data_IF_916765555297
#
_entry.id   IF_916765555297
#
_cell.length_a   1.000
_cell.length_b   1.000
_cell.length_c   1.000
_cell.angle_alpha   90.00
_cell.angle_beta   90.00
_cell.angle_gamma   90.00
#
_symmetry.space_group_name_H-M   'P 1'
#
loop_
_entity.id
_entity.type
_entity.pdbx_description
1 polymer ?
#
# COMPACT_ATOMS: atom_id res chain seq x y z
N UNK A 1 -22.00 36.99 -7.64
CA UNK A 1 -20.41 37.18 -7.27
C UNK A 1 -19.71 36.77 -7.57
N UNK A 2 -18.46 36.94 -8.57
CA UNK A 2 -17.21 35.44 -8.33
C UNK A 2 -16.26 36.04 -7.26
N UNK A 3 -15.99 34.85 -6.75
CA UNK A 3 -14.80 35.15 -5.73
C UNK A 3 -13.62 35.18 -6.75
N UNK A 4 -12.61 35.86 -6.25
CA UNK A 4 -11.57 36.63 -7.46
C UNK A 4 -10.66 34.97 -7.16
N UNK A 5 -9.92 34.12 -8.07
CA UNK A 5 -9.53 33.24 -8.27
C UNK A 5 -8.16 33.51 -7.40
N UNK A 6 -7.28 32.52 -6.86
CA UNK A 6 -6.17 32.75 -6.95
C UNK A 6 -4.66 32.89 -7.31
N UNK A 7 -4.88 32.21 -8.36
CA UNK A 7 -3.78 32.45 -9.81
C UNK A 7 -4.62 32.34 -10.79
N UNK A 8 -4.32 33.75 -10.85
CA UNK A 8 -4.49 34.90 -12.26
C UNK A 8 -4.66 34.27 -13.43
N UNK A 9 -3.31 33.75 -14.11
CA UNK A 9 -2.75 32.88 -15.09
C UNK A 9 -3.49 31.72 -15.43
N UNK A 10 -3.89 30.88 -14.31
CA UNK A 10 -4.60 29.74 -14.75
C UNK A 10 -6.29 30.99 -14.97
N UNK A 11 -7.04 31.68 -14.17
CA UNK A 11 -8.28 31.85 -14.96
C UNK A 11 -7.76 32.81 -16.06
N UNK A 12 -6.64 33.15 -16.74
CA UNK A 12 -6.74 33.45 -17.50
C UNK A 12 -6.62 31.99 -18.82
N UNK A 13 -6.45 31.41 -18.29
CA UNK A 13 -6.27 29.95 -19.56
C UNK A 13 -7.22 29.26 -19.95
N UNK A 14 -8.12 29.34 -18.37
CA UNK A 14 -9.42 28.39 -18.29
C UNK A 14 -10.29 29.85 -18.83
N UNK A 15 -10.33 30.92 -18.70
CA UNK A 15 -11.34 31.68 -19.00
C UNK A 15 -12.26 31.89 -20.57
N UNK A 16 -11.55 31.10 -21.26
CA UNK A 16 -12.64 30.80 -22.52
C UNK A 16 -13.24 29.16 -22.35
N UNK A 17 -13.11 28.70 -21.37
CA UNK A 17 -14.00 27.47 -21.13
C UNK A 17 -14.47 27.75 -20.10
N UNK A 18 -14.85 28.69 -19.63
CA UNK A 18 -15.45 28.79 -18.12
C UNK A 18 -16.81 29.86 -19.12
N UNK A 19 -17.54 29.20 -18.99
CA UNK A 19 -18.99 29.94 -19.32
C UNK A 19 -20.46 29.60 -18.48
N UNK A 20 -21.21 30.26 -18.23
CA UNK A 20 -22.84 30.85 -17.22
C UNK A 20 -23.17 29.36 -17.70
N UNK A 21 -23.78 28.69 -16.82
CA UNK A 21 -24.59 27.34 -16.53
C UNK A 21 -25.54 27.58 -17.77
N UNK A 22 -26.15 28.33 -18.10
CA UNK A 22 -26.89 28.36 -19.62
C UNK A 22 -26.48 27.88 -20.68
N UNK A 23 -24.76 29.18 -21.31
CA UNK A 23 -24.59 28.88 -22.11
C UNK A 23 -23.78 27.07 -22.17
N UNK A 24 -23.32 26.74 -21.13
CA UNK A 24 -22.79 25.09 -20.96
C UNK A 24 -23.82 24.36 -21.43
N UNK A 25 -24.95 24.84 -20.65
CA UNK A 25 -26.11 23.72 -21.25
C UNK A 25 -26.32 23.79 -22.93
N UNK A 26 -26.13 24.67 -23.68
CA UNK A 26 -26.83 24.94 -25.05
C UNK A 26 -25.22 24.61 -25.73
N UNK A 27 -24.83 24.62 -25.35
CA UNK A 27 -23.21 23.99 -25.92
C UNK A 27 -23.45 22.44 -25.76
N UNK A 28 -23.76 21.87 -24.66
CA UNK A 28 -24.08 20.27 -24.48
C UNK A 28 -24.79 19.73 -25.13
N UNK A 29 -26.01 20.83 -25.49
CA UNK A 29 -27.28 20.21 -26.61
C UNK A 29 -26.61 20.01 -27.83
N UNK A 30 -25.69 21.31 -28.55
CA UNK A 30 -25.33 21.28 -30.15
C UNK A 30 -24.56 20.29 -30.45
N UNK A 31 -23.51 20.15 -29.31
CA UNK A 31 -22.60 19.19 -29.24
C UNK A 31 -23.11 17.35 -29.22
N UNK A 32 -24.20 17.47 -28.79
CA UNK A 32 -24.93 16.03 -28.27
C UNK A 32 -25.73 15.78 -29.69
N UNK A 33 -26.10 17.01 -29.95
CA UNK A 33 -26.91 17.14 -31.66
C UNK A 33 -26.23 16.43 -32.80
N UNK A 34 -24.73 17.14 -32.40
CA UNK A 34 -24.08 17.14 -34.10
C UNK A 34 -23.44 15.33 -33.47
N UNK A 35 -22.98 15.04 -32.52
CA UNK A 35 -22.42 13.58 -32.48
C UNK A 35 -23.75 12.88 -32.60
N UNK A 36 -25.02 13.10 -32.33
CA UNK A 36 -25.98 11.84 -32.05
C UNK A 36 -26.30 11.91 -33.87
N UNK A 37 -25.84 13.04 -34.53
CA UNK A 37 -25.89 12.57 -36.15
C UNK A 37 -25.10 11.86 -36.69
N UNK A 38 -23.78 11.94 -36.36
CA UNK A 38 -23.21 11.27 -36.54
C UNK A 38 -22.71 9.91 -35.93
N UNK A 39 -22.86 9.71 -34.93
CA UNK A 39 -23.04 8.00 -34.52
C UNK A 39 -23.92 7.19 -34.81
N UNK A 40 -24.29 6.00 -35.17
CA UNK A 40 -25.08 5.06 -34.97
C UNK A 40 -24.83 3.87 -33.52
N UNK A 41 -26.15 4.38 -32.53
CA UNK A 41 -25.74 3.41 -31.67
C UNK A 41 -27.09 2.52 -31.61
N UNK A 42 -27.04 1.33 -31.14
CA UNK A 42 -28.03 0.40 -30.75
C UNK A 42 -29.71 1.10 -30.64
N UNK A 43 -29.51 1.30 -29.28
CA UNK A 43 -30.74 2.17 -28.32
C UNK A 43 -30.59 3.94 -28.34
N UNK A 44 -31.31 4.18 -29.73
CA UNK A 44 -31.45 6.25 -29.34
C UNK A 44 -32.89 6.71 -28.49
N UNK A 45 -32.50 7.74 -27.79
CA UNK A 45 -31.35 8.55 -27.96
C UNK A 45 -30.24 8.47 -26.73
N UNK A 46 -28.79 8.85 -27.70
CA UNK A 46 -27.40 8.44 -27.20
C UNK A 46 -27.82 9.81 -26.27
N UNK A 47 -27.71 9.52 -24.79
CA UNK A 47 -27.60 10.64 -23.85
C UNK A 47 -26.36 11.12 -23.87
N UNK A 48 -25.78 12.29 -23.37
CA UNK A 48 -24.49 13.16 -23.65
C UNK A 48 -24.21 12.40 -22.25
N UNK A 49 -23.97 11.88 -21.51
CA UNK A 49 -23.31 10.86 -20.62
C UNK A 49 -22.84 9.47 -21.50
N UNK A 50 -23.73 9.12 -22.28
CA UNK A 50 -22.92 8.02 -23.00
C UNK A 50 -22.06 8.51 -23.84
N UNK A 51 -22.19 9.30 -24.86
CA UNK A 51 -21.39 10.27 -25.44
C UNK A 51 -20.34 10.36 -24.66
N UNK A 52 -19.90 10.88 -23.53
CA UNK A 52 -19.20 10.93 -23.28
C UNK A 52 -18.15 9.41 -22.63
N UNK A 53 -18.69 8.34 -22.66
CA UNK A 53 -18.43 7.30 -22.45
C UNK A 53 -19.07 5.76 -23.05
N UNK A 54 -18.79 5.98 -24.78
CA UNK A 54 -19.63 5.13 -25.41
C UNK A 54 -19.53 3.89 -25.22
N UNK A 55 -20.55 3.40 -25.22
CA UNK A 55 -20.73 1.93 -24.83
C UNK A 55 -20.54 0.93 -26.15
N UNK A 56 -20.18 -0.40 -26.23
CA UNK A 56 -19.70 -1.13 -26.91
C UNK A 56 -20.18 -1.40 -28.63
N UNK A 57 -21.40 -0.73 -28.54
CA UNK A 57 -22.33 -1.11 -29.63
C UNK A 57 -22.22 0.24 -30.60
N UNK A 58 -21.02 1.21 -30.18
CA UNK A 58 -20.81 2.63 -30.83
C UNK A 58 -20.37 2.37 -32.61
N UNK A 59 -21.39 2.63 -33.27
CA UNK A 59 -20.51 2.54 -34.57
C UNK A 59 -20.54 4.19 -35.37
N UNK A 60 -19.47 4.55 -35.69
CA UNK A 60 -19.23 6.18 -36.65
C UNK A 60 -20.14 5.60 -38.23
N UNK A 61 -20.89 6.49 -38.62
CA UNK A 61 -21.61 6.38 -39.48
C UNK A 61 -20.79 7.31 -40.71
N UNK A 62 -20.83 8.28 -40.80
CA UNK A 62 -19.67 9.12 -41.93
C UNK A 62 -18.91 10.82 -41.15
N UNK A 63 -17.93 10.52 -41.32
CA UNK A 63 -16.88 11.87 -41.05
C UNK A 63 -17.33 13.12 -41.64
N UNK A 64 -18.11 14.23 -41.46
CA UNK A 64 -18.30 15.53 -42.26
C UNK A 64 -17.16 15.79 -42.42
N UNK A 65 -16.93 16.48 -43.77
CA UNK A 65 -15.92 17.01 -44.00
C UNK A 65 -15.63 18.68 -43.16
N UNK A 66 -16.47 18.95 -42.74
CA UNK A 66 -16.77 19.89 -41.69
C UNK A 66 -16.17 19.78 -40.26
N UNK A 67 -16.33 19.08 -39.74
CA UNK A 67 -15.57 18.70 -38.57
C UNK A 67 -14.05 18.77 -38.73
N UNK A 68 -13.58 19.89 -37.80
CA UNK A 68 -12.09 20.14 -37.98
C UNK A 68 -11.44 20.39 -36.89
N UNK A 69 -10.58 20.37 -36.71
CA UNK A 69 -9.79 20.25 -35.40
C UNK A 69 -10.19 18.96 -34.20
N UNK A 70 -10.29 19.32 -32.60
CA UNK A 70 -10.85 18.06 -31.24
C UNK A 70 -12.06 17.39 -32.04
N UNK A 71 -12.92 17.90 -33.34
CA UNK A 71 -14.15 17.13 -33.51
C UNK A 71 -13.56 15.70 -34.26
N UNK A 72 -13.11 16.33 -35.43
CA UNK A 72 -12.56 15.25 -35.64
C UNK A 72 -11.82 14.00 -35.28
N UNK A 73 -10.77 14.08 -34.39
CA UNK A 73 -10.07 13.48 -33.80
C UNK A 73 -10.75 12.26 -32.63
N UNK A 74 -11.72 13.19 -31.80
CA UNK A 74 -12.77 12.30 -31.09
C UNK A 74 -13.63 11.78 -32.11
N UNK A 75 -13.90 11.59 -32.87
CA UNK A 75 -14.47 10.78 -33.94
C UNK A 75 -13.50 9.56 -34.73
N UNK A 76 -12.26 10.04 -35.00
CA UNK A 76 -11.31 9.26 -35.35
C UNK A 76 -10.60 8.27 -34.18
N UNK A 77 -10.64 8.95 -32.74
CA UNK A 77 -10.40 8.15 -31.77
C UNK A 77 -11.97 7.02 -31.13
N UNK A 78 -12.76 7.28 -31.29
CA UNK A 78 -14.17 6.29 -31.52
C UNK A 78 -14.74 5.28 -32.72
N UNK A 79 -14.30 5.59 -33.69
CA UNK A 79 -13.99 4.79 -34.68
C UNK A 79 -12.80 3.37 -34.57
N UNK A 80 -11.54 4.19 -33.94
CA UNK A 80 -10.14 3.07 -33.90
C UNK A 80 -10.80 2.23 -32.44
N UNK A 81 -11.74 2.89 -31.80
CA UNK A 81 -11.77 2.08 -29.94
C UNK A 81 -12.77 1.03 -30.91
N UNK A 82 -13.71 1.39 -31.57
CA UNK A 82 -14.63 0.11 -32.30
C UNK A 82 -14.13 -0.41 -32.80
N UNK A 83 -13.13 -0.64 -33.55
CA UNK A 83 -12.14 -1.61 -34.44
C UNK A 83 -11.09 -2.51 -33.55
N UNK A 84 -10.62 -1.42 -32.29
CA UNK A 84 -10.66 -2.42 -31.38
C UNK A 84 -11.08 -3.29 -30.59
N UNK A 85 -12.22 -2.71 -30.41
CA UNK A 85 -13.47 -3.88 -29.49
C UNK A 85 -13.33 -4.77 -30.70
N UNK A 86 -14.00 -4.65 -31.46
CA UNK A 86 -14.01 -6.01 -32.65
C UNK A 86 -12.69 -6.67 -32.44
N UNK A 87 -11.85 -6.23 -32.72
CA UNK A 87 -10.96 -7.30 -32.86
C UNK A 87 -10.75 -8.02 -31.46
N UNK A 88 -11.04 -6.93 -30.54
CA UNK A 88 -10.71 -8.05 -29.04
C UNK A 88 -12.14 -9.23 -28.91
N UNK A 89 -13.16 -8.45 -29.12
CA UNK A 89 -14.07 -9.78 -29.03
C UNK A 89 -14.14 -10.96 -30.10
N UNK A 90 -13.25 -10.75 -31.45
CA UNK A 90 -13.15 -11.74 -31.95
C UNK A 90 -12.11 -12.96 -31.74
N UNK A 91 -10.76 -11.66 -31.26
CA UNK A 91 -10.23 -12.59 -30.26
C UNK A 91 -10.43 -13.59 -29.25
N UNK A 92 -11.51 -12.93 -28.45
CA UNK A 92 -12.18 -13.91 -27.36
C UNK A 92 -12.85 -14.83 -27.29
N UNK A 93 -13.29 -14.55 -29.07
CA UNK A 93 -14.09 -15.71 -29.29
C UNK A 93 -13.03 -17.04 -29.93
N UNK A 94 -12.05 -16.64 -30.35
CA UNK A 94 -11.28 -18.04 -31.10
C UNK A 94 -10.55 -18.39 -29.38
N UNK A 95 -10.46 -17.82 -28.87
CA UNK A 95 -10.17 -18.31 -27.50
C UNK A 95 -10.67 -18.95 -26.63
N UNK A 96 -11.73 -18.81 -26.66
CA UNK A 96 -13.50 -19.88 -26.50
C UNK A 96 -13.36 -20.62 -26.61
N UNK A 97 -13.29 -20.84 -28.52
CA UNK A 97 -13.25 -21.52 -29.45
C UNK A 97 -12.30 -23.15 -29.06
N UNK A 98 -11.29 -22.01 -29.13
CA UNK A 98 -9.81 -23.43 -28.70
C UNK A 98 -10.27 -23.93 -27.37
N UNK A 99 -10.43 -23.25 -26.30
CA UNK A 99 -10.44 -23.63 -24.85
C UNK A 99 -11.72 -24.85 -24.75
N UNK A 100 -13.18 -24.61 -25.89
CA UNK A 100 -13.97 -25.49 -26.07
C UNK A 100 -12.95 -26.99 -26.43
N UNK A 101 -11.90 -26.42 -27.81
CA UNK A 101 -11.84 -27.77 -28.43
C UNK A 101 -10.81 -28.62 -27.78
N UNK A 102 -9.49 -28.00 -26.68
CA UNK A 102 -9.03 -28.31 -25.72
C UNK A 102 -9.83 -29.31 -24.49
N UNK A 103 -10.89 -28.60 -24.17
CA UNK A 103 -11.83 -29.48 -23.53
C UNK A 103 -12.28 -30.92 -23.78
N UNK A 104 -12.62 -30.90 -25.04
CA UNK A 104 -13.30 -31.95 -26.13
C UNK A 104 -12.35 -32.82 -26.38
N UNK A 105 -10.80 -32.19 -27.26
CA UNK A 105 -9.65 -33.30 -26.53
C UNK A 105 -9.31 -33.87 -25.55
N UNK A 106 -9.32 -33.22 -24.41
CA UNK A 106 -9.19 -33.69 -23.21
C UNK A 106 -10.06 -34.83 -22.71
N UNK A 107 -11.24 -34.69 -23.17
CA UNK A 107 -12.32 -35.75 -23.19
C UNK A 107 -12.49 -36.96 -24.01
N UNK A 108 -11.98 -36.46 -25.15
CA UNK A 108 -11.76 -37.49 -26.15
C UNK A 108 -10.43 -38.61 -25.94
N UNK A 109 -9.56 -37.67 -25.47
CA UNK A 109 -7.93 -38.29 -25.13
C UNK A 109 -7.96 -38.99 -23.99
N UNK A 110 -9.06 -39.49 -23.00
CA UNK A 110 -9.21 -40.88 -21.86
C UNK A 110 -10.01 -42.06 -22.58
N UNK A 111 -10.64 -42.40 -23.68
CA UNK A 111 -11.17 -43.44 -23.94
C UNK A 111 -10.41 -44.44 -24.85
N UNK A 112 -9.27 -44.34 -24.71
CA UNK A 112 -8.41 -45.16 -25.46
C UNK A 112 -7.31 -46.62 -24.73
N UNK A 113 -7.63 -46.67 -22.93
CA UNK A 113 -6.95 -47.35 -22.28
C UNK A 113 -8.04 -48.27 -22.18
N UNK A 114 -8.35 -49.21 -23.23
CA UNK A 114 -8.65 -50.63 -23.29
C UNK A 114 -8.33 -50.95 -24.70
N UNK A 115 -7.32 -51.08 -25.33
CA UNK A 115 -7.30 -52.93 -26.04
C UNK A 115 -5.89 -53.28 -25.76
N UNK A 116 -5.69 -54.60 -25.20
CA UNK A 116 -5.21 -55.52 -25.84
C UNK A 116 -3.26 -54.92 -26.01
N UNK A 117 -2.60 -55.21 -25.22
CA UNK A 117 -1.08 -55.76 -25.32
C UNK A 117 -0.33 -56.60 -26.82
N UNK A 118 -0.24 -55.67 -27.46
CA UNK A 118 1.12 -56.38 -28.50
C UNK A 118 2.22 -55.19 -28.59
N UNK A 119 3.01 -55.59 -27.00
CA UNK A 119 4.41 -55.65 -26.97
C UNK A 119 4.84 -55.76 -28.23
N UNK A 120 6.00 -54.18 -28.84
CA UNK A 120 6.85 -54.08 -29.77
C UNK A 120 6.86 -52.70 -31.05
N UNK A 121 6.00 -52.42 -31.28
CA UNK A 121 5.97 -51.66 -32.45
C UNK A 121 5.28 -50.43 -32.02
N UNK A 122 4.09 -50.20 -31.67
CA UNK A 122 3.01 -49.26 -31.30
C UNK A 122 3.69 -48.20 -30.24
N UNK A 123 4.46 -48.48 -29.25
CA UNK A 123 5.47 -47.64 -28.22
C UNK A 123 6.46 -46.59 -28.67
N UNK A 124 6.84 -46.84 -30.16
CA UNK A 124 7.51 -45.79 -30.74
C UNK A 124 7.44 -45.36 -31.86
N UNK A 125 5.99 -45.62 -31.57
CA UNK A 125 4.94 -44.31 -33.04
C UNK A 125 4.54 -43.74 -32.20
N UNK A 126 3.86 -43.75 -30.85
CA UNK A 126 3.13 -43.51 -29.83
C UNK A 126 4.03 -42.57 -29.00
N UNK A 127 5.26 -42.56 -29.50
CA UNK A 127 6.54 -41.61 -28.42
C UNK A 127 6.87 -40.34 -29.56
N UNK A 128 6.78 -41.18 -31.25
CA UNK A 128 7.28 -40.43 -31.78
C UNK A 128 6.05 -39.20 -32.06
N UNK A 129 4.82 -39.79 -32.19
CA UNK A 129 3.62 -38.58 -31.70
C UNK A 129 3.38 -38.05 -30.98
N UNK A 130 4.09 -38.12 -29.54
CA UNK A 130 4.01 -37.16 -28.60
C UNK A 130 5.73 -36.40 -28.94
N UNK A 131 6.89 -36.66 -29.26
CA UNK A 131 7.47 -35.95 -29.63
C UNK A 131 7.46 -34.69 -30.64
N UNK A 132 6.30 -34.97 -31.63
CA UNK A 132 5.55 -34.04 -32.71
C UNK A 132 4.82 -33.63 -32.20
N UNK A 133 3.85 -33.82 -31.24
CA UNK A 133 3.24 -32.86 -30.16
C UNK A 133 4.29 -31.99 -29.69
N UNK A 134 4.71 -32.19 -29.08
CA UNK A 134 5.74 -31.45 -27.75
C UNK A 134 6.67 -30.71 -29.33
N UNK A 135 6.89 -31.05 -30.21
CA UNK A 135 7.41 -29.99 -31.65
C UNK A 135 6.41 -28.90 -31.75
N UNK A 136 5.09 -29.48 -32.24
CA UNK A 136 3.71 -28.27 -32.29
C UNK A 136 4.03 -27.30 -31.28
N UNK A 137 3.92 -27.77 -29.90
CA UNK A 137 3.96 -26.78 -28.77
C UNK A 137 5.06 -25.85 -28.39
N UNK A 138 6.08 -26.69 -28.77
CA UNK A 138 7.02 -25.77 -28.65
C UNK A 138 7.47 -24.31 -29.76
N UNK A 139 6.74 -25.22 -31.15
CA UNK A 139 6.65 -23.87 -32.01
C UNK A 139 5.40 -22.89 -32.12
N UNK A 140 4.67 -23.23 -31.06
CA UNK A 140 3.58 -22.33 -30.39
C UNK A 140 4.10 -21.41 -29.68
N UNK A 141 4.73 -21.62 -28.74
CA UNK A 141 5.32 -21.29 -27.40
C UNK A 141 6.21 -20.38 -28.03
N UNK A 142 6.90 -20.44 -29.38
CA UNK A 142 8.13 -19.76 -29.89
C UNK A 142 7.20 -18.66 -30.13
N UNK A 143 6.53 -18.78 -30.98
CA UNK A 143 5.62 -17.33 -31.89
C UNK A 143 5.13 -16.91 -30.49
N UNK A 144 4.40 -17.15 -29.35
CA UNK A 144 4.12 -16.43 -28.29
C UNK A 144 5.04 -15.59 -27.65
N UNK A 145 6.49 -15.98 -27.16
CA UNK A 145 7.53 -15.01 -26.57
C UNK A 145 8.32 -14.42 -28.11
N UNK A 146 8.35 -14.55 -29.06
CA UNK A 146 8.38 -13.86 -30.31
C UNK A 146 7.61 -12.35 -30.13
N UNK A 147 6.10 -12.55 -29.96
CA UNK A 147 4.93 -11.69 -29.99
C UNK A 147 5.27 -10.77 -28.71
N UNK A 148 5.34 -11.77 -27.10
CA UNK A 148 5.99 -11.16 -26.44
C UNK A 148 6.93 -10.02 -26.46
N UNK A 149 7.98 -10.81 -27.16
CA UNK A 149 9.30 -9.63 -27.33
C UNK A 149 9.10 -8.46 -28.06
N UNK A 150 8.42 -8.78 -29.03
CA UNK A 150 7.83 -7.69 -29.99
C UNK A 150 6.63 -6.56 -29.35
N UNK A 151 6.06 -7.01 -28.53
CA UNK A 151 5.25 -6.14 -27.36
C UNK A 151 6.32 -5.28 -26.60
N UNK A 152 7.37 -5.83 -25.79
CA UNK A 152 8.32 -5.89 -24.72
C UNK A 152 8.88 -4.42 -26.00
N UNK A 153 9.60 -4.35 -26.92
CA UNK A 153 10.33 -4.13 -27.85
C UNK A 153 9.01 -2.83 -28.47
N UNK A 154 7.59 -3.21 -28.46
CA UNK A 154 7.02 -2.04 -29.12
C UNK A 154 6.41 -1.01 -28.16
N UNK A 155 6.42 -1.64 -26.75
CA UNK A 155 6.63 -0.94 -25.60
C UNK A 155 8.09 -0.28 -25.34
N UNK A 156 8.08 0.86 -26.22
CA UNK A 156 8.85 2.21 -26.50
C UNK A 156 7.58 2.91 -26.32
N UNK A 157 7.16 2.96 -24.63
CA UNK A 157 5.89 3.77 -24.27
C UNK A 157 6.20 4.82 -23.98
N UNK A 158 5.53 5.51 -23.89
CA UNK A 158 5.78 7.37 -24.03
C UNK A 158 5.64 7.95 -22.68
N UNK A 159 5.32 6.38 -21.41
CA UNK A 159 5.46 6.60 -19.89
C UNK A 159 6.58 6.43 -19.46
N UNK A 160 7.41 6.48 -20.23
CA UNK A 160 9.25 6.26 -19.29
C UNK A 160 9.84 7.09 -19.93
N UNK A 161 9.23 8.78 -20.53
CA UNK A 161 9.70 9.70 -20.07
C UNK A 161 10.14 9.37 -18.35
N UNK A 162 11.84 9.93 -18.64
CA UNK A 162 12.06 9.67 -16.90
C UNK A 162 11.27 11.21 -16.68
N UNK A 163 9.94 10.80 -16.09
CA UNK A 163 9.73 12.23 -15.33
C UNK A 163 10.28 12.96 -14.38
N UNK A 164 11.62 11.83 -13.46
CA UNK A 164 12.57 12.75 -12.86
C UNK A 164 13.36 13.91 -13.50
N UNK A 165 13.95 13.06 -14.70
CA UNK A 165 14.85 13.99 -15.77
C UNK A 165 14.47 14.96 -16.52
N UNK A 166 12.88 14.84 -16.52
CA UNK A 166 11.85 15.91 -17.21
C UNK A 166 12.08 17.19 -15.82
N UNK A 167 11.89 16.28 -14.35
CA UNK A 167 11.28 17.50 -13.20
C UNK A 167 12.34 18.08 -13.29
N UNK A 168 13.66 17.50 -13.47
CA UNK A 168 14.92 17.98 -13.08
C UNK A 168 15.94 19.07 -14.29
N UNK A 169 15.42 18.92 -15.32
CA UNK A 169 15.28 20.17 -16.07
C UNK A 169 14.30 21.13 -15.89
N UNK A 170 13.48 20.75 -15.78
CA UNK A 170 12.25 22.24 -15.40
C UNK A 170 11.87 22.35 -13.85
N UNK A 171 12.53 21.95 -13.22
CA UNK A 171 12.27 22.21 -11.38
C UNK A 171 13.25 22.24 -10.34
N UNK A 172 14.60 21.68 -11.58
CA UNK A 172 15.89 21.82 -11.15
C UNK A 172 15.84 20.41 -9.25
N UNK A 173 17.19 21.04 -9.31
CA UNK A 173 17.81 19.53 -8.22
C UNK A 173 17.55 20.00 -6.78
N UNK A 174 16.32 19.09 -6.22
CA UNK A 174 15.44 19.28 -4.26
C UNK A 174 17.16 18.89 -4.06
N UNK A 175 17.02 19.86 -2.83
CA UNK A 175 18.08 19.60 -1.91
C UNK A 175 17.90 17.46 -1.10
N UNK A 176 19.28 17.22 -0.84
CA UNK A 176 19.10 16.44 0.00
C UNK A 176 18.59 16.16 1.42
N UNK A 177 17.65 15.21 2.12
CA UNK A 177 17.57 14.88 3.46
C UNK A 177 18.40 14.16 4.12
N UNK A 178 18.43 14.94 5.77
CA UNK A 178 19.66 14.41 6.36
C UNK A 178 19.89 13.10 6.78
N UNK A 179 20.65 11.71 6.23
CA UNK A 179 20.49 10.60 7.05
C UNK A 179 20.79 10.47 8.62
N UNK A 180 19.83 10.16 8.90
CA UNK A 180 19.78 9.90 10.89
C UNK A 180 20.19 8.00 10.76
N UNK A 181 21.76 8.61 11.46
CA UNK A 181 21.76 7.79 12.39
C UNK A 181 21.62 7.64 13.53
N UNK A 182 20.69 6.29 14.28
CA UNK A 182 20.43 5.77 15.37
C UNK A 182 19.67 4.98 15.92
N UNK A 183 20.56 3.57 15.71
CA UNK A 183 19.83 2.36 16.82
C UNK A 183 20.17 2.32 17.79
N UNK A 184 19.34 2.28 18.76
CA UNK A 184 19.48 1.79 19.98
C UNK A 184 18.21 0.85 20.34
N UNK A 185 19.26 -0.10 21.38
CA UNK A 185 18.75 -1.36 21.40
C UNK A 185 17.29 -1.51 22.43
N UNK A 186 16.42 -0.40 22.09
CA UNK A 186 14.79 -0.49 23.62
C UNK A 186 13.75 -1.01 22.43
N UNK A 187 14.18 -1.05 21.10
CA UNK A 187 12.79 -0.79 20.14
C UNK A 187 12.84 -2.50 19.74
N UNK A 188 14.09 -3.50 19.92
CA UNK A 188 13.51 -4.75 19.87
C UNK A 188 12.48 -5.57 20.92
N UNK A 189 12.67 -5.50 22.27
CA UNK A 189 11.79 -6.00 22.99
C UNK A 189 10.15 -5.38 23.14
N UNK A 190 10.48 -4.02 22.57
CA UNK A 190 9.19 -3.78 22.36
C UNK A 190 8.44 -4.26 21.04
N UNK A 191 9.10 -4.58 19.91
CA UNK A 191 8.82 -4.77 19.12
C UNK A 191 8.61 -6.65 19.26
N UNK A 192 9.39 -7.21 19.57
CA UNK A 192 9.02 -8.56 20.06
C UNK A 192 7.79 -8.72 21.15
N UNK A 193 7.86 -7.68 22.16
CA UNK A 193 6.05 -7.43 23.12
C UNK A 193 4.84 -7.44 21.86
N UNK A 194 5.27 -6.47 20.91
CA UNK A 194 4.04 -5.93 20.05
C UNK A 194 3.93 -7.21 18.95
N UNK A 195 5.29 -8.14 18.37
CA UNK A 195 4.71 -8.92 17.89
C UNK A 195 4.63 -10.43 18.40
N UNK A 196 4.49 -10.78 19.75
CA UNK A 196 3.78 -11.63 20.73
C UNK A 196 2.50 -11.52 20.88
N UNK A 197 1.93 -10.50 20.70
CA UNK A 197 0.67 -9.92 20.98
C UNK A 197 -0.04 -10.04 19.44
N UNK A 198 0.74 -9.60 18.40
CA UNK A 198 0.02 -9.79 17.16
C UNK A 198 -0.07 -11.31 17.12
N UNK A 199 1.04 -12.41 17.41
CA UNK A 199 0.70 -13.76 16.93
C UNK A 199 0.05 -14.32 17.87
N UNK A 200 -0.11 -13.72 19.00
CA UNK A 200 -1.50 -14.28 19.81
C UNK A 200 -3.21 -13.59 19.44
N UNK A 201 -3.31 -12.51 18.54
CA UNK A 201 -4.46 -12.16 18.50
C UNK A 201 -4.38 -13.23 16.90
N UNK A 202 -3.23 -12.94 16.14
CA UNK A 202 -4.05 -14.41 15.20
C UNK A 202 -4.15 -15.46 15.35
N UNK A 203 -3.25 -15.93 16.05
CA UNK A 203 -3.87 -17.72 16.55
C UNK A 203 -5.52 -17.83 17.10
N UNK A 204 -5.60 -16.22 17.46
CA UNK A 204 -6.92 -16.21 18.02
C UNK A 204 -7.87 -16.01 16.96
N UNK A 205 -7.70 -15.19 16.24
CA UNK A 205 -8.34 -15.20 14.73
C UNK A 205 -8.55 -16.28 14.18
N UNK A 206 -7.43 -16.67 14.10
CA UNK A 206 -7.22 -17.80 13.04
C UNK A 206 -7.99 -19.31 14.16
N UNK A 207 -7.98 -19.46 14.57
CA UNK A 207 -9.40 -20.41 15.39
C UNK A 207 -10.62 -19.58 15.72
N UNK A 208 -10.50 -18.62 15.80
CA UNK A 208 -11.91 -18.04 15.36
C UNK A 208 -12.60 -17.97 13.97
N UNK A 209 -11.79 -18.30 13.42
CA UNK A 209 -12.52 -18.48 11.89
C UNK A 209 -12.27 -19.56 11.72
N UNK A 210 -11.76 -20.88 11.97
CA UNK A 210 -11.46 -22.03 12.21
C UNK A 210 -12.68 -22.61 12.61
N UNK A 211 -13.25 -22.36 13.43
CA UNK A 211 -14.29 -22.73 14.41
C UNK A 211 -15.54 -22.29 13.24
N UNK A 212 -15.90 -20.58 12.59
CA UNK A 212 -16.98 -20.78 11.88
C UNK A 212 -16.77 -21.25 10.71
N UNK A 213 -16.28 -21.50 10.02
CA UNK A 213 -15.94 -22.40 8.73
C UNK A 213 -16.38 -23.98 9.54
N UNK A 214 -16.29 -24.47 10.52
CA UNK A 214 -16.05 -25.94 10.90
C UNK A 214 -18.32 -25.86 11.01
N UNK A 215 -18.56 -24.71 11.83
CA UNK A 215 -19.42 -24.36 12.33
C UNK A 215 -20.99 -24.59 11.14
N UNK A 216 -20.10 -23.43 10.39
CA UNK A 216 -20.89 -23.44 8.79
C UNK A 216 -21.18 -24.77 7.86
N UNK A 217 -19.87 -25.52 8.37
CA UNK A 217 -19.89 -26.80 6.98
C UNK A 217 -20.55 -28.05 8.19
N UNK A 218 -20.96 -27.96 9.05
CA UNK A 218 -21.74 -28.83 10.29
C UNK A 218 -23.12 -28.39 9.41
N UNK A 219 -23.37 -27.09 9.43
CA UNK A 219 -24.60 -26.75 9.22
C UNK A 219 -24.81 -26.82 7.69
N UNK A 220 -24.26 -26.62 6.81
CA UNK A 220 -24.15 -26.88 5.50
C UNK A 220 -24.81 -28.72 5.19
N UNK A 221 -23.90 -29.26 6.32
CA UNK A 221 -24.20 -31.15 6.17
C UNK A 221 -25.50 -31.40 6.81
N UNK A 222 -25.84 -31.04 7.51
CA UNK A 222 -27.24 -30.52 8.25
C UNK A 222 -28.57 -30.15 7.16
N UNK A 223 -28.25 -28.98 6.42
CA UNK A 223 -28.76 -28.90 5.28
C UNK A 223 -29.14 -29.67 4.52
N UNK A 224 -28.17 -30.89 4.04
CA UNK A 224 -28.11 -31.97 2.98
C UNK A 224 -29.32 -31.73 2.25
N UNK A 225 -28.70 -30.07 1.07
CA UNK A 225 -29.54 -30.07 -0.51
C UNK A 225 -30.98 -30.09 -0.13
N UNK A 226 -31.65 -29.71 1.35
CA UNK A 226 -33.30 -29.67 1.09
C UNK A 226 -34.05 -27.92 1.10
N UNK A 227 -34.71 -27.62 0.61
CA UNK A 227 -35.14 -26.44 0.54
C UNK A 227 -36.04 -26.26 1.99
N UNK A 228 -35.25 -24.54 2.42
CA UNK A 228 -35.28 -24.43 3.54
C UNK A 228 -36.53 -23.54 3.90
N UNK A 229 -37.70 -23.85 5.04
CA UNK A 229 -38.54 -23.67 5.00
C UNK A 229 -38.66 -21.85 4.99
N UNK A 230 -39.58 -21.14 5.37
CA UNK A 230 -39.99 -19.67 5.11
C UNK A 230 -39.06 -19.07 6.67
N UNK A 231 -40.23 -19.76 6.95
CA UNK A 231 -39.64 -19.37 8.51
C UNK A 231 -38.35 -19.64 9.21
N UNK A 232 -38.04 -20.54 8.73
CA UNK A 232 -36.52 -20.61 9.36
C UNK A 232 -35.51 -20.04 8.78
N UNK A 233 -35.50 -19.46 7.43
CA UNK A 233 -35.07 -18.27 6.74
C UNK A 233 -35.21 -17.42 7.58
N UNK A 234 -36.35 -16.78 7.63
CA UNK A 234 -36.82 -15.45 8.56
C UNK A 234 -36.32 -15.44 10.23
N UNK A 235 -36.31 -16.28 10.41
CA UNK A 235 -35.77 -17.22 12.18
C UNK A 235 -34.30 -16.66 12.11
N UNK A 236 -33.54 -17.61 10.75
CA UNK A 236 -32.39 -16.93 10.89
C UNK A 236 -31.65 -15.68 10.50
N UNK A 237 -32.56 -14.99 9.38
CA UNK A 237 -32.28 -13.63 9.26
C UNK A 237 -32.35 -12.46 10.26
N UNK A 238 -33.61 -12.77 11.16
CA UNK A 238 -33.21 -12.42 12.46
C UNK A 238 -32.32 -12.74 13.67
N UNK A 239 -32.06 -13.84 13.95
CA UNK A 239 -31.04 -14.09 14.49
C UNK A 239 -29.10 -13.17 13.84
N UNK A 240 -29.29 -13.86 12.30
CA UNK A 240 -28.08 -13.32 11.79
C UNK A 240 -28.09 -11.60 11.97
N UNK A 241 -29.11 -10.71 12.52
CA UNK A 241 -29.44 -9.73 12.30
C UNK A 241 -29.11 -8.93 13.81
N UNK A 242 -29.47 -9.93 15.16
CA UNK A 242 -29.21 -9.44 16.12
C UNK A 242 -27.97 -9.73 16.46
N UNK A 243 -27.37 -10.79 15.78
CA UNK A 243 -25.59 -10.91 16.12
C UNK A 243 -25.34 -9.86 15.47
N UNK A 244 -25.35 -9.44 14.00
CA UNK A 244 -24.61 -8.18 13.72
C UNK A 244 -24.68 -6.82 14.28
N UNK A 245 -25.83 -6.98 15.26
CA UNK A 245 -25.75 -5.59 16.40
C UNK A 245 -25.20 -5.59 17.54
N UNK A 246 -25.03 -6.93 17.87
CA UNK A 246 -24.14 -7.60 18.79
C UNK A 246 -22.83 -7.24 18.70
N UNK A 247 -22.16 -7.53 17.51
CA UNK A 247 -21.11 -7.24 17.11
C UNK A 247 -20.63 -6.26 16.86
N UNK A 248 -21.01 -5.31 16.04
CA UNK A 248 -21.46 -3.86 16.08
C UNK A 248 -21.51 -2.95 17.30
N UNK A 249 -23.03 -3.23 18.56
CA UNK A 249 -22.35 -2.97 19.36
C UNK A 249 -20.84 -3.23 20.47
N UNK A 250 -20.17 -4.36 20.03
CA UNK A 250 -19.22 -4.94 21.08
C UNK A 250 -17.80 -4.29 20.36
N UNK A 251 -18.02 -3.95 19.09
CA UNK A 251 -16.97 -3.21 17.92
C UNK A 251 -17.14 -1.25 18.39
N UNK A 252 -18.54 -1.06 18.97
CA UNK A 252 -18.54 0.14 19.37
C UNK A 252 -17.94 0.19 20.51
N UNK A 253 -18.16 -0.65 21.74
CA UNK A 253 -17.90 -0.81 22.84
C UNK A 253 -16.06 -0.23 22.91
N UNK A 254 -15.56 -1.46 22.57
CA UNK A 254 -13.84 -0.94 22.17
C UNK A 254 -13.04 -0.03 21.97
N UNK A 255 -14.00 0.54 20.48
CA UNK A 255 -13.58 2.22 20.38
C UNK A 255 -13.98 3.30 21.29
N UNK A 256 -14.37 2.84 22.43
CA UNK A 256 -14.94 3.81 23.80
C UNK A 256 -13.63 3.70 24.51
N UNK A 257 -13.32 1.92 24.89
CA UNK A 257 -12.84 2.52 25.54
C UNK A 257 -10.76 2.49 25.25
N UNK A 258 -10.73 2.96 24.20
CA UNK A 258 -9.02 3.37 23.21
C UNK A 258 -9.02 5.10 23.30
N UNK A 259 -10.04 5.92 23.72
CA UNK A 259 -10.18 7.33 23.57
C UNK A 259 -9.53 7.53 24.82
N UNK A 260 -8.92 6.33 26.27
CA UNK A 260 -8.94 7.46 27.11
C UNK A 260 -6.70 7.61 27.39
N UNK A 261 -6.24 6.80 26.45
CA UNK A 261 -5.00 6.79 26.57
C UNK A 261 -4.21 8.00 25.93
N UNK A 262 -4.19 8.92 25.56
CA UNK A 262 -3.38 9.57 24.76
C UNK A 262 -2.01 10.41 25.81
N UNK A 263 -0.61 9.93 25.83
CA UNK A 263 -0.26 10.90 25.66
C UNK A 263 1.77 10.66 24.94
N UNK A 264 2.14 10.05 24.06
CA UNK A 264 3.29 11.08 23.96
C UNK A 264 3.39 11.50 22.32
N UNK A 265 3.08 12.34 22.59
CA UNK A 265 3.80 13.44 21.42
C UNK A 265 5.10 13.98 21.39
N UNK A 266 5.89 13.11 20.56
CA UNK A 266 7.22 14.23 20.28
C UNK A 266 7.32 14.37 18.81
N UNK A 267 7.24 16.13 18.73
CA UNK A 267 7.16 16.75 17.44
C UNK A 267 8.55 17.56 17.74
N UNK A 268 9.61 18.21 16.85
CA UNK A 268 10.90 18.33 17.36
C UNK A 268 10.43 19.81 16.94
N UNK A 269 12.37 20.61 17.65
CA UNK A 269 12.70 22.13 17.45
C UNK A 269 14.12 22.22 17.69
N UNK A 270 14.66 22.31 16.72
CA UNK A 270 16.07 22.54 16.02
C UNK A 270 15.97 24.06 16.76
N UNK A 271 17.26 24.66 17.18
CA UNK A 271 18.62 25.11 16.45
C UNK A 271 19.05 25.85 17.52
N UNK A 272 20.05 26.64 17.32
CA UNK A 272 21.73 26.34 16.94
C UNK A 272 22.51 26.59 18.24
N UNK A 273 23.92 26.54 17.13
CA UNK A 273 25.11 27.00 17.14
C UNK A 273 26.16 26.66 17.88
N UNK A 274 27.39 26.32 17.73
CA UNK A 274 28.72 26.41 17.91
C UNK A 274 29.31 24.98 18.28
N UNK A 275 30.24 24.77 17.61
CA UNK A 275 31.98 24.85 17.41
C UNK A 275 32.41 24.51 18.81
N UNK A 276 33.07 22.69 18.89
CA UNK A 276 34.16 22.88 19.75
C UNK A 276 34.73 21.95 20.49
N UNK A 277 36.19 21.51 20.28
CA UNK A 277 36.62 20.03 20.72
C UNK A 277 36.42 20.04 21.92
N UNK A 278 36.08 18.37 21.92
CA UNK A 278 37.23 18.07 23.32
C UNK A 278 36.85 18.59 24.64
N UNK A 279 36.32 17.97 25.60
CA UNK A 279 37.16 17.48 27.14
C UNK A 279 35.59 16.03 27.17
N UNK A 280 36.73 15.17 27.87
CA UNK A 280 35.77 14.48 29.26
C UNK A 280 36.23 15.14 29.96
N UNK A 281 35.20 16.17 30.10
CA UNK A 281 35.31 17.10 31.60
C UNK A 281 34.21 16.23 32.59
N UNK A 282 34.65 16.12 34.13
CA UNK A 282 33.98 15.44 35.21
C UNK A 282 32.82 15.73 35.28
N UNK A 283 31.68 14.57 35.50
CA UNK A 283 30.67 15.09 35.58
C UNK A 283 30.14 15.78 36.30
N UNK A 284 30.44 16.37 37.28
CA UNK A 284 30.29 17.80 38.30
C UNK A 284 29.82 19.20 37.02
N UNK A 285 30.65 18.89 35.86
CA UNK A 285 30.12 19.78 34.71
C UNK A 285 28.65 20.15 34.27
N UNK A 286 28.55 18.48 33.86
CA UNK A 286 27.53 18.48 33.66
C UNK A 286 26.27 18.32 34.54
N UNK A 287 26.53 18.08 36.03
CA UNK A 287 25.57 18.17 36.72
C UNK A 287 25.32 19.44 37.26
N UNK A 288 26.86 20.27 37.14
CA UNK A 288 26.23 21.75 37.62
C UNK A 288 25.35 22.38 36.33
N UNK A 289 25.82 21.91 34.73
CA UNK A 289 24.98 22.66 33.59
C UNK A 289 23.52 22.10 33.94
N UNK A 290 23.16 20.98 34.36
CA UNK A 290 21.83 20.34 34.66
C UNK A 290 20.85 21.31 34.94
N UNK A 291 21.95 21.76 36.61
CA UNK A 291 20.86 22.48 37.94
C UNK A 291 20.95 23.94 37.16
N UNK A 292 22.18 24.55 36.53
CA UNK A 292 21.68 25.72 35.78
C UNK A 292 20.30 26.01 35.00
N UNK A 293 19.81 25.14 34.19
CA UNK A 293 19.07 24.75 33.36
C UNK A 293 17.96 24.27 33.90
N UNK A 294 17.81 23.55 34.75
CA UNK A 294 16.41 23.15 36.06
C UNK A 294 16.33 24.20 36.66
N UNK A 295 16.97 25.26 37.03
CA UNK A 295 17.00 26.77 37.86
C UNK A 295 16.07 27.77 36.97
N UNK A 296 16.82 27.57 35.71
CA UNK A 296 16.35 28.47 34.53
C UNK A 296 15.11 28.01 33.97
N UNK A 297 14.48 26.90 33.86
CA UNK A 297 13.18 26.27 33.88
C UNK A 297 12.07 26.43 35.07
N UNK A 298 12.65 26.27 36.38
CA UNK A 298 11.88 26.64 37.35
C UNK A 298 11.77 27.87 37.81
N UNK A 299 11.87 28.87 37.20
CA UNK A 299 12.26 30.45 37.16
C UNK A 299 11.49 30.87 36.35
N UNK A 300 11.68 30.48 35.09
CA UNK A 300 10.41 30.74 33.85
C UNK A 300 9.16 30.04 34.10
N UNK A 301 8.77 29.19 34.99
CA UNK A 301 7.22 28.49 34.98
C UNK A 301 7.06 29.29 36.42
N UNK A 302 7.61 29.47 37.06
CA UNK A 302 7.70 30.42 38.33
C UNK A 302 6.72 31.61 37.91
N UNK A 303 7.25 32.41 36.69
CA UNK A 303 7.16 33.60 36.05
C UNK A 303 5.54 33.46 35.41
N UNK A 304 5.55 32.75 35.02
CA UNK A 304 4.41 31.96 33.88
C UNK A 304 3.48 31.48 34.84
N UNK A 305 3.50 30.71 35.91
CA UNK A 305 2.65 30.93 36.88
C UNK A 305 2.01 31.76 37.60
N UNK A 306 2.81 32.97 38.22
CA UNK A 306 2.80 34.20 38.47
C UNK A 306 1.77 35.04 37.47
N UNK A 307 1.95 34.96 36.21
CA UNK A 307 1.06 35.43 35.22
C UNK A 307 0.17 35.09 35.13
N UNK A 308 -0.52 33.78 35.08
CA UNK A 308 -1.34 32.68 35.02
C UNK A 308 -2.48 33.08 36.07
N UNK A 309 -1.63 33.21 37.38
CA UNK A 309 -2.41 33.35 38.49
C UNK A 309 -2.77 35.32 38.23
N UNK A 310 -2.09 36.13 37.91
CA UNK A 310 -2.29 37.37 37.89
C UNK A 310 -3.58 37.78 36.43
N UNK A 311 -3.46 36.67 35.83
CA UNK A 311 -4.93 36.37 35.03
C UNK A 311 -6.01 35.50 35.52
N UNK A 312 -6.13 34.36 36.31
CA UNK A 312 -6.88 34.13 37.21
C UNK A 312 -7.42 34.33 37.97
N UNK A 313 -7.05 35.96 38.62
CA UNK A 313 -7.41 36.58 39.76
C UNK A 313 -8.98 37.54 39.39
N UNK A 314 -9.84 36.55 39.18
CA UNK A 314 -10.69 37.33 39.39
C UNK A 314 -11.72 36.37 39.99
N UNK A 315 -12.79 36.89 40.57
CA UNK A 315 -13.50 36.18 41.65
C UNK A 315 -14.06 35.18 41.69
N UNK A 316 -13.92 33.76 42.50
CA UNK A 316 -14.85 32.76 42.57
C UNK A 316 -16.79 32.88 42.59
N UNK A 317 -17.13 32.30 41.35
CA UNK A 317 -18.17 32.02 41.21
C UNK A 317 -18.89 30.34 41.39
N UNK A 318 -19.91 29.89 42.09
CA UNK A 318 -19.86 28.87 42.21
C UNK A 318 -20.40 27.69 41.01
N UNK A 319 -20.27 26.00 41.11
CA UNK A 319 -21.11 25.58 40.27
C UNK A 319 -22.70 25.15 40.73
N UNK A 320 -23.71 26.22 40.32
CA UNK A 320 -25.01 26.43 40.15
C UNK A 320 -25.41 26.18 39.51
N UNK A 321 -25.31 26.54 38.08
CA UNK A 321 -25.75 27.39 37.13
C UNK A 321 -25.83 26.52 35.71
N UNK A 322 -25.83 25.21 36.22
CA UNK A 322 -25.62 24.41 34.62
C UNK A 322 -26.70 24.01 34.04
N UNK A 323 -27.44 24.17 34.35
CA UNK A 323 -29.37 23.62 34.70
C UNK A 323 -30.32 24.33 33.58
N UNK A 324 -29.77 25.29 33.22
CA UNK A 324 -30.82 26.28 32.30
C UNK A 324 -30.32 26.39 30.76
N UNK A 325 -29.74 25.81 30.50
CA UNK A 325 -29.42 25.67 28.56
C UNK A 325 -30.40 24.40 27.50
N UNK A 326 -31.16 24.19 28.59
CA UNK A 326 -32.02 22.52 27.53
C UNK A 326 -33.68 23.65 27.42
N UNK A 327 -33.79 24.44 26.79
CA UNK A 327 -34.93 25.39 26.01
C UNK A 327 -34.78 25.94 24.96
N UNK A 328 -34.96 25.79 23.76
CA UNK A 328 -35.33 26.78 22.91
C UNK A 328 -36.81 26.69 22.00
N UNK A 329 -37.63 27.82 22.62
CA UNK A 329 -38.65 27.97 22.18
C UNK A 329 -39.08 29.42 21.48
N UNK A 330 -39.15 29.87 19.82
CA UNK A 330 -39.80 30.31 19.17
C UNK A 330 -40.35 32.12 19.45
N UNK A 331 -39.40 32.40 18.48
CA UNK A 331 -39.89 34.01 18.19
C UNK A 331 -41.04 34.37 18.14
N UNK A 332 -42.10 35.53 18.42
CA UNK A 332 -43.08 35.54 17.71
C UNK A 332 -43.13 37.24 18.87
N UNK A 333 -43.33 38.25 18.22
CA UNK A 333 -43.75 39.67 18.56
C UNK A 333 -43.57 40.73 19.18
N UNK A 334 -42.99 41.46 18.25
CA UNK A 334 -43.54 43.16 18.47
C UNK A 334 -43.02 44.21 19.87
N UNK A 335 -42.79 44.87 19.69
CA UNK A 335 -43.02 46.52 20.54
C UNK A 335 -43.40 46.47 21.76
N UNK A 336 -42.19 47.46 23.12
CA UNK A 336 -43.02 48.53 23.38
C UNK A 336 -42.02 48.71 24.34
N UNK A 337 -41.33 50.06 24.51
CA UNK A 337 -40.16 50.65 25.45
C UNK A 337 -40.31 50.71 26.98
N UNK A 338 -38.87 50.97 27.77
CA UNK A 338 -39.11 52.02 28.32
C UNK A 338 -37.79 51.58 29.11
N UNK A 339 -36.90 52.97 29.38
CA UNK A 339 -35.94 53.10 30.24
C UNK A 339 -35.58 52.19 31.94
N UNK A 340 -34.25 52.08 31.90
CA UNK A 340 -33.67 51.77 33.32
C UNK A 340 -32.13 51.15 33.12
N UNK A 341 -31.48 52.41 33.59
CA UNK A 341 -29.90 52.25 33.71
C UNK A 341 -29.34 51.16 35.02
N UNK A 342 -28.53 51.22 34.42
CA UNK A 342 -26.90 50.71 35.07
C UNK A 342 -25.92 49.64 35.17
N UNK A 343 -24.78 49.86 34.49
CA UNK A 343 -23.58 48.91 34.84
C UNK A 343 -22.79 47.34 34.51
N UNK A 344 -22.09 47.64 33.93
CA UNK A 344 -20.99 46.73 33.65
C UNK A 344 -21.06 45.32 32.91
N UNK A 345 -20.45 45.83 31.32
CA UNK A 345 -20.88 44.90 30.54
C UNK A 345 -20.12 43.43 31.14
N UNK A 346 -21.09 42.29 30.95
CA UNK A 346 -21.02 40.98 30.87
C UNK A 346 -19.95 41.05 29.37
N UNK A 347 -18.60 40.43 29.50
CA UNK A 347 -18.06 39.55 28.25
C UNK A 347 -18.42 38.33 28.33
N UNK A 348 -19.47 38.46 27.54
CA UNK A 348 -20.29 37.29 27.18
C UNK A 348 -19.13 36.94 26.38
N UNK A 349 -18.27 35.70 26.24
CA UNK A 349 -17.61 35.04 25.29
C UNK A 349 -18.63 34.91 23.96
N UNK A 350 -18.19 36.44 23.15
CA UNK A 350 -19.31 35.79 21.74
C UNK A 350 -18.92 34.86 21.00
N UNK A 351 -19.41 33.87 20.06
CA UNK A 351 -18.96 33.35 18.95
C UNK A 351 -18.48 34.02 17.84
N UNK A 352 -18.26 35.18 17.78
CA UNK A 352 -17.53 36.32 17.17
C UNK A 352 -16.39 36.51 17.26
N UNK A 353 -15.82 36.20 18.40
CA UNK A 353 -14.67 36.33 19.10
C UNK A 353 -13.67 35.34 18.73
N UNK A 354 -14.24 33.90 18.13
CA UNK A 354 -13.40 32.80 17.36
C UNK A 354 -13.89 32.78 15.91
N UNK A 355 -14.35 33.65 15.28
CA UNK A 355 -14.83 34.41 13.54
C UNK A 355 -13.42 34.67 13.19
N UNK A 356 -12.38 35.02 14.10
CA UNK A 356 -11.04 35.50 13.32
C UNK A 356 -10.45 34.03 13.33
N UNK A 357 -10.26 32.80 14.21
CA UNK A 357 -9.48 31.82 14.09
C UNK A 357 -10.05 30.99 13.65
N UNK A 358 -11.25 31.06 12.91
CA UNK A 358 -12.30 29.95 12.33
C UNK A 358 -11.21 29.66 10.86
N UNK A 359 -10.72 30.68 10.55
CA UNK A 359 -9.45 30.53 9.05
C UNK A 359 -8.89 29.49 9.24
N UNK A 360 -7.99 29.64 10.51
CA UNK A 360 -6.75 28.81 10.82
C UNK A 360 -7.08 27.52 11.58
N UNK A 361 -8.47 27.46 12.36
CA UNK A 361 -8.75 26.13 12.67
C UNK A 361 -9.13 24.99 11.31
N UNK A 362 -10.03 26.00 10.09
CA UNK A 362 -9.99 24.76 8.61
C UNK A 362 -9.08 24.50 8.44
N UNK A 363 -8.12 25.57 7.98
CA UNK A 363 -6.23 24.98 7.65
C UNK A 363 -5.59 24.01 8.26
N UNK A 364 -5.84 23.93 9.50
CA UNK A 364 -5.17 22.76 10.65
C UNK A 364 -5.69 21.37 10.39
N UNK A 365 -7.37 21.85 10.13
CA UNK A 365 -8.17 20.81 10.29
C UNK A 365 -7.82 19.85 8.31
N UNK A 366 -8.01 20.79 7.78
CA UNK A 366 -7.46 20.27 6.06
C UNK A 366 -5.96 19.90 6.01
N UNK A 367 -4.77 20.70 6.64
CA UNK A 367 -3.72 20.07 6.89
C UNK A 367 -4.05 18.36 7.59
N UNK A 368 -4.31 18.48 8.50
CA UNK A 368 -4.71 17.21 9.17
C UNK A 368 -5.47 15.90 8.65
N UNK A 369 -6.08 16.30 7.70
CA UNK A 369 -6.41 15.34 6.86
C UNK A 369 -6.26 14.94 5.09
N UNK A 370 -5.13 15.84 5.30
CA UNK A 370 -4.20 15.72 3.65
C UNK A 370 -2.73 14.98 4.12
N UNK A 371 -2.39 14.75 5.46
CA UNK A 371 -1.68 14.43 6.19
C UNK A 371 -2.02 12.75 6.68
N UNK A 372 -3.01 12.43 6.92
CA UNK A 372 -4.06 11.54 7.27
C UNK A 372 -4.08 10.50 5.68
N UNK A 373 -4.67 11.51 4.97
CA UNK A 373 -4.77 10.95 3.24
C UNK A 373 -3.55 10.14 3.09
N UNK A 374 -2.27 10.96 3.01
CA UNK A 374 -0.87 10.78 2.45
C UNK A 374 -0.47 9.49 3.40
N UNK A 375 -0.40 9.75 4.15
CA UNK A 375 -0.27 8.30 5.90
C UNK A 375 -0.38 7.27 5.06
N UNK A 376 -1.88 7.30 4.83
CA UNK A 376 -2.56 5.97 4.36
C UNK A 376 -2.79 5.40 2.85
N UNK A 377 -2.57 6.25 2.48
CA UNK A 377 -1.36 6.00 1.02
C UNK A 377 -0.37 5.24 0.83
N UNK A 378 0.82 5.82 1.73
CA UNK A 378 2.09 5.21 1.92
C UNK A 378 2.18 3.94 2.28
N UNK A 379 1.15 3.35 3.47
CA UNK A 379 0.64 2.23 4.17
C UNK A 379 0.86 1.68 2.90
N UNK A 380 -0.77 2.15 1.74
CA UNK A 380 -1.24 1.05 0.98
C UNK A 380 0.18 0.60 0.17
N UNK A 381 1.22 1.73 0.23
CA UNK A 381 2.13 1.85 -1.43
C UNK A 381 3.63 1.02 -1.05
N UNK A 382 3.43 1.08 0.57
CA UNK A 382 4.89 0.14 1.02
C UNK A 382 3.68 -1.44 1.37
N UNK A 383 2.45 -1.84 1.47
CA UNK A 383 2.18 -2.84 1.36
C UNK A 383 2.57 -3.61 -0.53
N UNK A 384 2.19 -2.95 -0.68
CA UNK A 384 2.16 -2.98 -2.04
C UNK A 384 3.56 -3.44 -2.97
N UNK A 385 4.20 -2.67 -2.25
CA UNK A 385 5.31 -3.07 -2.69
C UNK A 385 5.64 -4.23 -2.05
N UNK A 386 5.83 -4.56 -0.73
CA UNK A 386 6.24 -5.75 0.07
C UNK A 386 5.64 -6.86 -0.58
N UNK A 387 4.45 -7.07 -1.23
CA UNK A 387 3.58 -7.68 -1.72
C UNK A 387 4.49 -8.04 -2.48
N UNK A 388 4.74 -7.21 -3.77
CA UNK A 388 5.54 -7.24 -4.74
C UNK A 388 7.33 -7.78 -4.83
N UNK A 389 7.87 -7.21 -3.41
CA UNK A 389 8.88 -8.22 -3.24
C UNK A 389 9.25 -9.50 -2.65
N UNK A 390 7.73 -9.75 -2.17
CA UNK A 390 7.43 -11.01 -1.32
C UNK A 390 7.31 -12.09 -3.04
N UNK A 391 6.57 -11.61 -4.18
CA UNK A 391 6.68 -12.79 -5.04
C UNK A 391 7.50 -12.42 -5.45
N UNK A 392 8.31 -11.68 -5.94
CA UNK A 392 9.34 -11.48 -6.70
C UNK A 392 10.61 -12.60 -6.03
N UNK A 393 10.81 -12.11 -4.89
CA UNK A 393 11.04 -13.30 -3.97
C UNK A 393 10.87 -15.00 -4.04
N UNK A 394 10.14 -15.27 -4.19
CA UNK A 394 8.70 -16.06 -4.12
C UNK A 394 9.59 -16.89 -5.63
N UNK A 395 8.90 -16.00 -6.48
CA UNK A 395 9.66 -16.63 -8.03
C UNK A 395 11.18 -16.68 -8.02
N UNK A 396 12.06 -15.89 -7.53
CA UNK A 396 13.35 -16.37 -7.53
C UNK A 396 13.80 -17.78 -6.96
N UNK A 397 13.24 -17.67 -5.93
CA UNK A 397 12.92 -19.30 -5.03
C UNK A 397 12.41 -20.08 -5.82
N UNK A 398 11.38 -20.19 -6.68
CA UNK A 398 10.88 -20.79 -7.20
C UNK A 398 12.05 -21.38 -8.90
N UNK A 399 12.88 -20.63 -9.23
CA UNK A 399 13.63 -20.71 -10.72
C UNK A 399 15.18 -21.12 -9.89
N UNK A 400 15.22 -20.57 -8.44
CA UNK A 400 16.53 -21.64 -7.86
C UNK A 400 16.25 -23.02 -7.71
N UNK A 401 17.01 -23.66 -8.50
CA UNK A 401 17.26 -25.20 -8.35
C UNK A 401 17.92 -25.62 -7.29
N UNK A 402 18.69 -24.43 -6.67
CA UNK A 402 19.82 -24.72 -5.16
C UNK A 402 19.05 -25.01 -3.76
N UNK A 403 17.83 -24.33 -3.79
CA UNK A 403 16.99 -24.33 -2.88
C UNK A 403 15.73 -25.58 -2.79
N UNK A 404 15.84 -26.01 -1.69
CA UNK A 404 14.73 -27.56 -1.85
C UNK A 404 13.45 -26.81 -1.70
N UNK A 405 12.04 -27.84 -2.52
CA UNK A 405 10.95 -27.34 -3.29
C UNK A 405 10.25 -27.51 -1.58
N UNK A 406 9.95 -26.38 -1.06
CA UNK A 406 9.47 -26.64 0.27
C UNK A 406 9.59 -24.76 1.09
N UNK A 407 10.54 -24.13 0.84
CA UNK A 407 11.06 -22.84 1.40
C UNK A 407 10.42 -22.14 0.61
N UNK A 408 9.47 -22.03 0.76
CA UNK A 408 8.32 -20.77 0.36
C UNK A 408 7.67 -19.07 1.22
N UNK A 409 8.25 -19.89 2.74
CA UNK A 409 8.89 -18.62 3.41
C UNK A 409 9.93 -18.15 3.57
N UNK A 410 10.00 -16.67 4.03
CA UNK A 410 11.38 -16.18 4.32
C UNK A 410 12.08 -16.70 5.58
N UNK A 411 11.15 -17.22 6.14
CA UNK A 411 12.28 -17.98 7.73
C UNK A 411 12.88 -19.22 7.32
N UNK A 412 12.14 -20.08 6.25
CA UNK A 412 13.05 -21.02 5.73
C UNK A 412 13.92 -20.47 4.65
N UNK A 413 13.71 -19.70 4.54
CA UNK A 413 15.47 -19.15 3.90
C UNK A 413 16.57 -18.78 4.37
N UNK A 414 16.15 -18.31 5.90
CA UNK A 414 17.30 -17.61 6.60
C UNK A 414 17.02 -18.94 7.47
N UNK A 415 16.91 -19.73 7.97
CA UNK A 415 17.10 -21.22 8.44
C UNK A 415 18.11 -22.12 7.42
N UNK A 416 17.92 -22.10 6.15
CA UNK A 416 18.86 -22.76 5.15
C UNK A 416 19.96 -21.76 4.74
N UNK A 417 19.91 -20.86 4.92
CA UNK A 417 20.90 -19.92 4.81
C UNK A 417 22.49 -19.81 6.06
N UNK A 418 21.65 -19.89 7.55
CA UNK A 418 22.51 -20.63 8.92
C UNK A 418 22.83 -22.11 8.69
N UNK A 419 21.65 -22.79 7.89
CA UNK A 419 22.42 -24.15 8.05
C UNK A 419 23.59 -24.30 7.12
N UNK A 420 23.29 -23.68 5.34
CA UNK A 420 24.00 -23.84 4.85
C UNK A 420 25.99 -23.01 5.26
N UNK A 421 25.82 -22.01 5.70
CA UNK A 421 26.91 -21.54 6.75
C UNK A 421 27.05 -22.00 7.46
N UNK A 422 26.56 -22.90 8.21
CA UNK A 422 27.40 -23.76 9.34
C UNK A 422 27.75 -24.79 8.67
N UNK A 423 27.24 -25.52 7.73
CA UNK A 423 28.02 -26.71 7.23
C UNK A 423 28.93 -26.67 6.43
N UNK A 424 29.22 -25.21 5.85
CA UNK A 424 30.42 -24.67 4.91
C UNK A 424 31.20 -24.11 5.93
N UNK A 425 31.00 -24.00 7.18
CA UNK A 425 31.96 -23.29 8.13
C UNK A 425 32.55 -24.30 8.85
N UNK A 426 31.88 -25.71 9.10
CA UNK A 426 32.47 -27.49 9.25
C UNK A 426 33.11 -28.20 8.24
N UNK A 427 32.77 -27.48 6.70
CA UNK A 427 33.95 -28.24 6.04
C UNK A 427 35.22 -27.24 5.66
N UNK A 428 35.16 -25.71 6.02
CA UNK A 428 35.90 -25.21 6.08
C UNK A 428 36.92 -25.77 6.90
N UNK A 429 36.40 -25.63 8.36
CA UNK A 429 37.20 -26.02 9.74
C UNK A 429 38.10 -27.30 9.26
N UNK A 430 37.47 -28.56 8.70
CA UNK A 430 37.73 -29.46 8.97
C UNK A 430 39.15 -29.79 7.66
N UNK A 431 38.87 -28.93 6.45
CA UNK A 431 39.68 -28.68 5.63
C UNK A 431 41.23 -27.62 6.34
N UNK A 432 40.81 -26.93 7.32
CA UNK A 432 42.34 -26.12 7.71
C UNK A 432 42.96 -27.18 8.37
N UNK A 433 42.10 -27.59 9.84
CA UNK A 433 42.50 -29.25 10.47
C UNK A 433 43.47 -29.78 9.98
N UNK A 434 43.39 -30.30 8.05
CA UNK A 434 43.43 -31.29 7.75
C UNK A 434 44.96 -30.38 7.11
N UNK A 435 44.70 -29.32 6.89
CA UNK A 435 46.02 -28.29 6.47
C UNK A 435 47.04 -27.89 7.87
N UNK A 436 46.71 -28.00 9.22
CA UNK A 436 47.54 -28.08 10.22
C UNK A 436 48.27 -29.09 10.38
N UNK A 437 47.68 -30.47 10.18
CA UNK A 437 48.25 -31.85 10.02
C UNK A 437 49.16 -31.97 8.89
N UNK A 438 49.12 -31.38 7.95
CA UNK A 438 50.09 -31.89 6.63
C UNK A 438 51.31 -30.44 7.28
N UNK A 439 50.51 -29.64 7.51
CA UNK A 439 52.34 -28.54 7.99
C UNK A 439 53.15 -29.02 8.89
N UNK A 440 52.34 -29.75 10.22
CA UNK A 440 52.99 -30.78 11.26
C UNK A 440 53.63 -31.85 11.30
N UNK A 441 53.19 -32.10 10.01
CA UNK A 441 54.10 -33.53 9.45
C UNK A 441 54.77 -33.37 8.72
N UNK A 442 55.02 -32.13 7.93
CA UNK A 442 55.73 -31.87 7.28
C UNK A 442 57.29 -30.89 8.14
N UNK A 443 57.24 -30.36 9.24
CA UNK A 443 57.65 -29.51 10.35
C UNK A 443 58.51 -30.56 10.86
N UNK A 444 57.57 -31.86 11.09
CA UNK A 444 58.24 -33.24 12.09
C UNK A 444 59.27 -33.78 10.66
N UNK A 445 58.90 -33.40 9.52
CA UNK A 445 60.00 -34.43 8.41
C UNK A 445 61.51 -33.35 8.15
N UNK A 446 61.30 -32.35 8.24
CA UNK A 446 62.17 -31.36 8.34
C UNK A 446 63.02 -31.74 9.73
N UNK A 447 62.48 -31.91 10.72
CA UNK A 447 63.03 -31.58 12.20
C UNK A 447 63.64 -32.74 12.05
N UNK A 448 63.64 -34.10 11.46
CA UNK A 448 64.16 -35.40 11.39
C UNK A 448 65.25 -35.13 10.67
N UNK A 449 65.07 -34.20 9.60
CA UNK A 449 65.92 -34.34 8.58
C UNK A 449 67.10 -33.13 9.09
N UNK A 450 67.25 -32.27 9.84
CA UNK A 450 68.18 -31.42 10.68
C UNK A 450 68.85 -32.56 11.81
N UNK A 451 68.21 -33.13 12.24
CA UNK A 451 68.79 -34.11 13.33
C UNK A 451 69.42 -34.93 12.87
N UNK A 452 68.68 -35.69 11.61
CA UNK A 452 70.24 -36.58 10.34
C UNK A 452 71.42 -36.13 10.05
N UNK A 453 71.08 -34.62 9.59
CA UNK A 453 72.03 -33.75 9.36
C UNK A 453 73.15 -33.40 10.24
N UNK A 454 72.69 -33.07 11.60
CA UNK A 454 73.28 -32.58 12.80
C UNK A 454 74.33 -34.50 12.99
N UNK A 455 74.00 -35.51 13.12
CA UNK A 455 74.39 -36.33 13.31
C UNK A 455 75.53 -36.78 12.33
N UNK A 456 75.16 -36.32 10.94
CA UNK A 456 76.12 -36.37 9.72
C UNK A 456 76.87 -35.73 9.92
N UNK A 457 76.67 -34.15 10.48
CA UNK A 457 77.55 -33.04 10.68
C UNK A 457 78.73 -32.88 11.92
N UNK A 458 78.03 -33.79 12.78
CA UNK A 458 78.95 -34.39 13.85
C UNK A 458 79.90 -35.37 13.42
N UNK A 459 80.65 -35.86 12.23
CA UNK A 459 81.67 -36.68 11.94
C UNK A 459 82.20 -35.26 10.85
N UNK A 460 82.41 -34.16 11.11
CA UNK A 460 83.38 -33.27 10.48
C UNK A 460 83.96 -32.27 11.73
N UNK A 461 84.70 -32.68 12.97
CA UNK A 461 85.19 -32.22 13.82
C UNK A 461 85.95 -33.27 14.73
N UNK A 462 87.36 -33.47 13.85
CA UNK A 462 88.78 -34.40 14.74
C UNK A 462 89.48 -34.04 13.15
N UNK A 463 90.04 -32.94 13.05
CA UNK A 463 91.01 -32.91 12.25
C UNK A 463 92.55 -31.91 13.01
#
# INVERSE_FOLDING_TARGET
MSIPCPFPNVEAALSPYIHPRHQTLRIRQALTEFLSSQIIAADPPVSHLEISCPPSTVEVKRFPPEASGLRKRYLEALQANATARARYDALKGDLESLRKESILAARNGKSGESAGKKEGEDDDVAEYVKLLRQRRLNAKLQVVQKSLGELVDAEANPTNVNLPEMLLERLGEAPEPPISAGGGEGDDERVEELTFRLKKEVLVAKNAMERSVSLQNDARQLLGGGEVSVEAQVHGMRAARDELISWVEGELAKISETGADTSIIESPVGSPVLAGEEEAGPVKDHTARIKTMYDAYVSARAALLADVKRASAVPNIDPSSLESLLNPRTISGAKGGSQGQSTKADASFQVADLIPHLPTLLTFTSSSNTLLHQSKYLRAALAAAEDDTTKTVQRLAGESYLVAPGASSMAAWADAARESRAETGKAVGEMCESGEESIRGAKGGVNRTNEERRREGGFRGDL
#
